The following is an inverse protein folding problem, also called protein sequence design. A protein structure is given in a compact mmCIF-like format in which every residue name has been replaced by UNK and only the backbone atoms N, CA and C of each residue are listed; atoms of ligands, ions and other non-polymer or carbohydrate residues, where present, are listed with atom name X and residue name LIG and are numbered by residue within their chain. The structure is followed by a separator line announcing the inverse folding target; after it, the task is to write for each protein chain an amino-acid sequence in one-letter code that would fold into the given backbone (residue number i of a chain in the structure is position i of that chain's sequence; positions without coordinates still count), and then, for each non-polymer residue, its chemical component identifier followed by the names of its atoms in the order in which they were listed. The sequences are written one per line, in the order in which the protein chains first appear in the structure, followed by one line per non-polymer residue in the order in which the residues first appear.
data_IF_596377329145
#
_entry.id   IF_596377329145
#
_cell.length_a   1.000
_cell.length_b   1.000
_cell.length_c   1.000
_cell.angle_alpha   90.00
_cell.angle_beta   90.00
_cell.angle_gamma   90.00
#
_symmetry.space_group_name_H-M   'P 1'
#
loop_
_entity.id
_entity.type
_entity.pdbx_description
1 polymer ?
#
# COMPACT_ATOMS: atom_id res chain seq x y z
N UNK A 1 -9.52 15.85 12.89
CA UNK A 1 -9.79 15.64 11.55
C UNK A 1 -9.61 16.28 10.49
N UNK A 2 -8.76 16.18 9.48
CA UNK A 2 -8.42 16.64 8.40
C UNK A 2 -9.60 15.99 7.29
N UNK A 3 -10.40 16.72 6.40
CA UNK A 3 -11.09 16.11 5.69
C UNK A 3 -10.63 16.61 3.81
N UNK A 4 -10.62 15.74 3.02
CA UNK A 4 -9.98 16.19 1.58
C UNK A 4 -11.27 16.21 0.80
N UNK A 5 -11.11 16.61 -0.33
CA UNK A 5 -11.64 16.68 -1.85
C UNK A 5 -11.79 15.12 -2.27
N UNK A 6 -10.63 15.27 -2.70
CA UNK A 6 -9.80 13.40 -3.15
C UNK A 6 -8.63 13.43 -2.75
N UNK A 7 -8.57 12.04 -2.24
CA UNK A 7 -7.32 11.45 -1.80
C UNK A 7 -6.64 10.56 -2.91
N UNK A 8 -4.92 10.10 -3.18
CA UNK A 8 -4.63 9.23 -3.70
C UNK A 8 -3.92 8.18 -2.98
N UNK A 9 -4.31 7.03 -2.64
CA UNK A 9 -2.98 6.35 -2.23
C UNK A 9 -2.38 5.17 -3.16
N UNK A 10 -0.65 6.23 -3.32
CA UNK A 10 0.22 4.77 -3.67
C UNK A 10 0.76 3.39 -2.79
N UNK A 11 0.95 2.34 -3.26
CA UNK A 11 1.23 1.01 -2.37
C UNK A 11 2.09 0.25 -3.28
N UNK A 12 3.07 -0.16 -2.82
CA UNK A 12 4.18 -1.17 -3.27
C UNK A 12 4.56 -2.27 -2.22
N UNK A 13 5.00 -2.93 -2.41
CA UNK A 13 5.43 -4.35 -1.70
C UNK A 13 7.25 -4.78 -2.29
N UNK A 14 8.11 -5.21 -1.82
CA UNK A 14 9.55 -5.47 -2.22
C UNK A 14 9.92 -6.73 -1.21
N UNK A 15 10.17 -7.47 -2.07
CA UNK A 15 10.90 -9.21 -1.45
C UNK A 15 11.78 -9.39 -2.05
N UNK A 16 13.08 -9.57 -1.74
CA UNK A 16 14.36 -10.02 -2.08
C UNK A 16 13.98 -11.28 -2.28
N UNK A 17 14.51 -12.43 -3.38
CA UNK A 17 14.33 -13.56 -3.19
C UNK A 17 12.85 -14.55 -2.83
N UNK A 18 11.95 -13.34 -3.44
CA UNK A 18 10.56 -14.43 -3.00
C UNK A 18 10.16 -15.60 -3.34
N UNK A 19 10.00 -15.98 -1.85
CA UNK A 19 8.92 -15.28 -0.69
C UNK A 19 9.90 -15.30 0.89
N UNK A 20 11.53 -16.13 0.08
CA UNK A 20 12.17 -16.47 1.84
C UNK A 20 12.89 -15.54 1.83
N UNK A 21 13.66 -13.80 1.07
CA UNK A 21 14.09 -13.09 1.16
C UNK A 21 13.58 -12.16 2.20
N UNK A 22 14.18 -10.99 2.37
CA UNK A 22 14.14 -9.70 2.93
C UNK A 22 12.74 -9.55 2.32
N UNK A 23 11.74 -8.23 3.06
CA UNK A 23 10.63 -8.08 2.40
C UNK A 23 10.39 -6.24 2.75
N UNK A 24 10.04 -5.55 2.27
CA UNK A 24 9.37 -4.30 2.84
C UNK A 24 8.21 -4.01 2.08
N UNK A 25 7.83 -3.00 2.92
CA UNK A 25 6.36 -2.06 2.05
C UNK A 25 6.22 -0.42 2.07
N UNK A 26 6.15 0.12 1.09
CA UNK A 26 5.93 1.52 0.63
C UNK A 26 4.58 1.89 0.63
N UNK A 27 4.19 3.10 0.98
CA UNK A 27 3.11 3.62 0.57
C UNK A 27 3.17 5.42 0.70
N UNK A 28 2.22 6.19 -0.60
CA UNK A 28 2.00 7.69 0.07
C UNK A 28 0.67 7.93 -0.03
N UNK A 29 0.37 8.68 0.20
CA UNK A 29 -1.21 9.49 -0.08
C UNK A 29 -0.84 10.73 -0.60
N UNK A 30 -1.38 11.52 -1.40
CA UNK A 30 -1.71 12.98 -2.02
C UNK A 30 -2.97 13.26 -1.88
N UNK A 31 -3.64 14.43 -2.02
CA UNK A 31 -4.18 15.36 -2.01
C UNK A 31 -4.08 15.88 -3.46
N UNK A 32 -5.15 15.34 -4.17
CA UNK A 32 -5.21 15.69 -5.80
C UNK A 32 -5.88 17.48 -5.58
N UNK A 33 -5.08 18.18 -7.06
CA UNK A 33 -5.49 19.13 -7.59
C UNK A 33 -6.82 19.65 -8.04
N UNK A 34 -7.37 20.78 -8.63
CA UNK A 34 -8.31 20.74 -8.95
C UNK A 34 -8.38 20.90 -10.65
N UNK A 35 -7.35 19.96 -11.15
CA UNK A 35 -6.75 19.35 -12.85
C UNK A 35 -6.68 18.19 -12.54
N UNK A 36 -6.99 17.17 -10.78
CA UNK A 36 -7.11 15.80 -11.19
C UNK A 36 -5.59 15.02 -11.29
N UNK A 37 -4.74 16.09 -10.55
CA UNK A 37 -3.22 15.62 -10.58
C UNK A 37 -2.86 15.62 -9.02
N UNK A 38 -1.94 14.63 -8.96
CA UNK A 38 -1.57 14.11 -7.58
C UNK A 38 -0.79 15.88 -7.37
N UNK A 39 -1.47 16.71 -6.62
CA UNK A 39 -0.88 17.81 -5.74
C UNK A 39 0.17 17.97 -4.48
N UNK A 40 -0.57 17.79 -3.49
CA UNK A 40 0.12 18.05 -1.89
C UNK A 40 0.35 16.56 -1.46
N UNK A 41 1.62 16.19 -0.92
CA UNK A 41 2.08 15.09 -0.07
C UNK A 41 1.59 14.66 1.45
N UNK A 42 0.22 14.45 1.29
CA UNK A 42 -0.11 14.70 3.00
C UNK A 42 0.78 13.44 3.59
N UNK A 43 1.38 12.76 3.19
CA UNK A 43 1.76 11.71 3.79
C UNK A 43 2.40 10.46 3.39
N UNK A 44 4.25 9.89 3.59
CA UNK A 44 4.61 9.25 2.79
C UNK A 44 4.89 7.73 4.22
N UNK A 45 4.86 6.84 4.01
CA UNK A 45 5.83 5.73 4.78
C UNK A 45 6.69 4.51 4.53
N UNK A 46 7.22 4.12 5.02
CA UNK A 46 7.86 2.58 4.64
C UNK A 46 8.28 1.91 6.14
N UNK A 47 8.11 0.56 5.82
CA UNK A 47 8.45 -0.58 6.86
C UNK A 47 8.96 -1.78 6.13
N UNK A 48 10.11 -1.96 7.32
CA UNK A 48 10.73 -3.60 7.19
C UNK A 48 9.76 -4.27 7.56
N UNK A 49 9.35 -5.99 6.91
CA UNK A 49 8.54 -6.76 7.06
C UNK A 49 9.56 -7.99 7.32
N UNK A 50 10.45 -8.40 7.40
CA UNK A 50 11.62 -9.21 7.83
C UNK A 50 11.23 -9.97 6.87
N UNK A 51 11.54 -11.67 6.76
CA UNK A 51 11.42 -12.80 6.10
C UNK A 51 10.24 -13.15 5.38
N UNK A 52 9.96 -14.23 4.85
CA UNK A 52 8.91 -15.10 4.51
C UNK A 52 7.81 -14.67 3.95
N UNK A 53 7.46 -13.66 3.52
CA UNK A 53 6.70 -13.10 3.06
C UNK A 53 6.68 -12.76 1.53
N UNK A 54 5.90 -13.18 0.56
CA UNK A 54 5.54 -12.93 -0.53
C UNK A 54 5.35 -11.51 -1.08
N UNK A 55 5.97 -11.25 -2.59
CA UNK A 55 5.49 -9.71 -2.79
C UNK A 55 3.90 -9.55 -2.34
N UNK A 56 3.00 -10.15 -3.17
CA UNK A 56 1.79 -9.78 -3.05
C UNK A 56 1.65 -9.70 -1.32
N UNK A 57 1.63 -10.48 -0.39
CA UNK A 57 1.66 -10.23 1.18
C UNK A 57 2.12 -8.58 1.35
N UNK A 58 3.31 -8.58 1.17
CA UNK A 58 3.98 -6.82 1.19
C UNK A 58 3.26 -5.86 0.75
N UNK A 59 2.91 -5.73 -0.63
CA UNK A 59 2.16 -5.45 -1.09
C UNK A 59 0.72 -4.58 -0.58
N UNK A 60 0.04 -5.74 0.12
CA UNK A 60 -1.08 -5.86 1.30
C UNK A 60 -0.79 -4.76 1.96
N UNK A 61 0.60 -5.43 2.58
CA UNK A 61 0.90 -4.70 3.75
C UNK A 61 1.03 -3.13 3.46
N UNK A 62 1.53 -2.66 2.75
CA UNK A 62 1.62 -1.66 2.22
C UNK A 62 0.65 -0.71 2.10
N UNK A 63 -0.52 -1.21 1.85
CA UNK A 63 -2.05 -0.57 1.34
C UNK A 63 -2.56 -0.56 2.92
N UNK A 64 -1.84 -2.02 3.50
CA UNK A 64 -2.92 -1.63 5.23
C UNK A 64 -2.03 -0.73 5.95
N UNK A 65 -0.72 0.23 5.66
CA UNK A 65 -0.12 1.08 6.53
C UNK A 65 -0.78 2.56 6.15
N UNK A 66 -1.33 2.60 5.10
CA UNK A 66 -1.51 3.82 4.63
C UNK A 66 -2.77 4.01 5.08
N UNK A 67 -3.69 3.00 5.12
CA UNK A 67 -5.05 3.35 5.51
C UNK A 67 -4.92 3.34 7.17
N UNK A 68 -4.22 2.72 7.66
CA UNK A 68 -3.77 3.01 9.57
C UNK A 68 -3.47 4.30 9.88
N UNK A 69 -2.41 4.43 9.06
CA UNK A 69 -2.24 5.99 9.03
C UNK A 69 -3.25 7.22 9.20
N UNK A 70 -4.27 7.15 7.64
CA UNK A 70 -5.25 7.54 8.06
C UNK A 70 -6.29 7.47 8.78
N UNK A 71 -6.41 6.22 9.31
CA UNK A 71 -7.23 6.07 10.28
C UNK A 71 -6.34 6.91 11.96
N UNK A 72 -5.61 6.73 12.02
CA UNK A 72 -4.64 6.85 13.20
C UNK A 72 -4.54 8.63 13.57
N UNK A 73 -5.05 9.04 12.20
CA UNK A 73 -4.65 10.82 12.04
C UNK A 73 -6.01 11.02 12.02
N UNK A 74 -6.90 10.46 11.85
CA UNK A 74 -8.36 11.10 11.74
C UNK A 74 -8.71 11.01 10.15
N UNK A 75 -8.09 10.82 9.33
CA UNK A 75 -8.22 11.16 7.64
C UNK A 75 -9.25 11.23 7.27
N UNK A 76 -9.93 11.74 6.29
CA UNK A 76 -11.48 11.19 5.75
C UNK A 76 -11.37 12.46 4.41
N UNK A 77 -12.25 11.82 3.26
CA UNK A 77 -12.01 12.36 2.08
C UNK A 77 -13.54 12.46 1.59
N UNK A 78 -13.89 12.84 0.46
CA UNK A 78 -14.96 12.48 -0.33
C UNK A 78 -14.66 11.21 -1.09
N UNK A 79 -13.48 11.81 -2.08
CA UNK A 79 -13.28 10.60 -3.08
C UNK A 79 -11.65 10.01 -2.15
N UNK A 80 -11.56 8.41 -2.30
CA UNK A 80 -10.50 8.11 -2.05
C UNK A 80 -10.26 7.16 -3.16
N UNK A 81 -9.05 6.96 -3.74
CA UNK A 81 -8.30 6.82 -4.87
C UNK A 81 -7.44 5.63 -4.40
N UNK A 82 -6.92 4.29 -4.74
CA UNK A 82 -6.05 3.23 -4.62
C UNK A 82 -6.16 3.10 -6.01
N UNK A 83 -4.63 3.25 -5.73
CA UNK A 83 -3.46 2.45 -6.94
C UNK A 83 -2.42 1.91 -6.77
N UNK A 84 -2.38 0.65 -7.42
CA UNK A 84 -0.44 -0.24 -7.24
C UNK A 84 -0.84 -0.54 -8.47
N UNK A 85 0.82 -1.62 -8.92
CA UNK A 85 1.39 -1.88 -10.09
C UNK A 85 0.69 -3.73 -9.69
N UNK A 86 0.19 -4.27 -8.20
CA UNK A 86 -0.54 -5.73 -8.46
C UNK A 86 -1.79 -5.53 -8.52
N UNK A 87 -2.09 -6.35 -10.21
CA UNK A 87 -3.46 -6.79 -10.44
C UNK A 87 -3.39 -8.02 -9.79
N UNK A 88 -2.70 -8.33 -8.62
CA UNK A 88 -3.50 -9.65 -7.73
C UNK A 88 -4.19 -8.71 -6.82
N UNK A 89 -3.73 -7.61 -6.15
CA UNK A 89 -4.16 -6.87 -4.79
C UNK A 89 -5.82 -6.10 -5.12
N UNK A 90 -5.05 -5.28 -6.39
CA UNK A 90 -6.63 -4.72 -6.89
C UNK A 90 -7.67 -5.69 -7.32
N UNK A 91 -7.28 -7.13 -8.61
CA UNK A 91 -8.25 -7.22 -8.50
C UNK A 91 -9.55 -8.24 -7.59
N UNK A 92 -8.21 -8.99 -6.23
CA UNK A 92 -8.74 -9.12 -5.08
C UNK A 92 -9.59 -8.39 -4.23
N UNK A 93 -9.34 -6.78 -4.60
CA UNK A 93 -10.09 -5.73 -3.77
C UNK A 93 -11.38 -5.38 -4.32
N UNK A 94 -11.21 -5.51 -6.05
CA UNK A 94 -12.70 -5.10 -6.62
C UNK A 94 -13.24 -6.46 -6.07
N UNK A 95 -13.32 -7.49 -5.71
CA UNK A 95 -13.61 -9.25 -6.29
C UNK A 95 -13.95 -9.73 -7.47
N UNK A 96 -12.91 -9.01 -8.31
CA UNK A 96 -12.73 -9.56 -9.85
C UNK A 96 -11.98 -10.98 -9.42
N UNK A 97 -11.04 -11.28 -8.56
CA UNK A 97 -9.90 -12.08 -8.14
C UNK A 97 -10.58 -12.94 -7.07
N UNK A 98 -10.97 -14.21 -6.95
CA UNK A 98 -11.32 -15.57 -5.36
C UNK A 98 -10.29 -15.47 -4.92
N UNK A 99 -10.46 -15.30 -3.74
CA UNK A 99 -8.97 -15.38 -2.45
C UNK A 99 -8.79 -16.75 -2.13
N UNK A 100 -8.34 -18.05 -2.50
CA UNK A 100 -8.29 -19.00 -2.10
C UNK A 100 -7.06 -19.05 -0.56
N UNK A 101 -6.33 -18.34 -0.81
CA UNK A 101 -5.32 -18.29 0.57
C UNK A 101 -5.62 -17.44 1.60
N UNK A 102 -5.82 -18.45 2.42
CA UNK A 102 -6.86 -17.84 4.37
C UNK A 102 -5.62 -16.51 4.64
N UNK A 103 -4.37 -16.30 4.37
CA UNK A 103 -3.37 -15.18 4.86
C UNK A 103 -3.73 -13.98 3.91
N UNK A 104 -4.01 -14.45 2.91
CA UNK A 104 -4.45 -13.19 1.80
C UNK A 104 -5.96 -12.76 1.88
N UNK A 105 -6.66 -13.34 2.68
CA UNK A 105 -8.23 -13.57 3.15
C UNK A 105 -7.86 -12.26 4.03
N UNK A 106 -7.26 -12.88 4.98
CA UNK A 106 -6.90 -12.12 6.16
C UNK A 106 -6.61 -10.57 6.09
N UNK A 107 -5.59 -10.19 4.79
CA UNK A 107 -5.54 -8.96 4.51
C UNK A 107 -6.86 -8.44 3.86
N UNK A 108 -7.06 -9.27 2.82
CA UNK A 108 -8.35 -8.67 2.70
C UNK A 108 -8.81 -7.92 3.34
N UNK A 109 -9.66 -8.95 4.75
CA UNK A 109 -10.65 -8.48 5.72
C UNK A 109 -9.86 -6.98 6.09
N UNK A 110 -8.88 -6.91 6.67
CA UNK A 110 -8.28 -5.72 7.14
C UNK A 110 -8.24 -4.96 6.40
N UNK A 111 -8.03 -4.91 5.41
CA UNK A 111 -7.89 -4.18 4.04
C UNK A 111 -9.68 -3.20 4.04
N UNK A 112 -10.88 -4.12 3.89
CA UNK A 112 -12.24 -3.88 4.10
C UNK A 112 -12.70 -3.41 5.60
N UNK A 113 -12.18 -3.75 6.43
CA UNK A 113 -12.31 -3.16 7.77
C UNK A 113 -11.69 -1.91 8.37
N UNK A 114 -10.58 -1.31 7.65
CA UNK A 114 -10.35 0.29 7.83
C UNK A 114 -10.83 0.53 6.97
N UNK A 115 -10.62 0.19 5.38
CA UNK A 115 -11.71 1.49 4.50
C UNK A 115 -13.09 1.47 5.38
N UNK A 116 -14.21 0.72 5.80
CA UNK A 116 -15.15 1.03 6.61
C UNK A 116 -14.91 2.16 7.30
N UNK A 117 -13.73 2.52 8.14
CA UNK A 117 -13.71 3.48 9.74
C UNK A 117 -13.40 4.72 8.16
N UNK A 118 -12.60 4.40 7.47
CA UNK A 118 -12.57 6.21 6.42
C UNK A 118 -14.25 6.78 6.28
N UNK A 119 -14.04 7.89 6.40
CA UNK A 119 -15.11 8.62 6.05
C UNK A 119 -14.57 8.90 4.64
N UNK A 120 -15.45 8.25 4.06
CA UNK A 120 -15.80 8.56 2.77
C UNK A 120 -16.98 8.29 1.56
N UNK A 121 -17.24 9.18 0.66
CA UNK A 121 -18.39 8.73 -0.08
C UNK A 121 -17.65 8.41 -1.12
N UNK A 122 -17.00 7.55 -1.86
CA UNK A 122 -16.34 7.12 -2.99
C UNK A 122 -14.80 6.38 -2.68
N UNK A 123 -14.90 5.14 -2.89
CA UNK A 123 -13.54 4.39 -3.39
C UNK A 123 -12.91 3.51 -4.27
N UNK A 124 -12.57 3.86 -4.55
CA UNK A 124 -11.56 3.08 -6.39
C UNK A 124 -10.89 2.74 -6.32
N UNK A 125 -10.84 1.57 -6.65
CA UNK A 125 -9.38 0.46 -7.47
C UNK A 125 -8.52 0.52 -8.42
N UNK A 126 -7.77 0.95 -8.57
CA UNK A 126 -7.10 1.00 -9.83
C UNK A 126 -5.64 0.72 -9.93
N UNK A 127 -5.29 -0.60 -11.22
CA UNK A 127 -4.07 -1.01 -11.37
C UNK A 127 -3.53 0.26 -12.55
N UNK A 128 -1.98 0.46 -11.99
CA UNK A 128 -1.39 1.44 -12.90
C UNK A 128 -0.10 0.88 -12.92
N UNK A 129 0.62 1.47 -14.27
CA UNK A 129 1.80 0.61 -14.75
C UNK A 129 2.93 1.01 -13.50
N UNK A 130 4.13 0.19 -13.84
CA UNK A 130 4.96 0.30 -12.62
C UNK A 130 5.61 1.76 -12.58
N UNK A 131 5.86 2.01 -13.75
CA UNK A 131 6.12 3.35 -14.23
C UNK A 131 5.48 4.50 -13.31
N UNK A 132 4.05 4.81 -12.75
CA UNK A 132 3.91 5.50 -12.65
C UNK A 132 4.05 5.49 -10.76
N UNK A 133 3.97 4.07 -10.48
CA UNK A 133 4.23 3.74 -8.79
C UNK A 133 5.36 4.19 -8.38
N UNK A 134 6.04 4.77 -9.38
CA UNK A 134 7.94 4.89 -8.69
C UNK A 134 8.12 5.35 -7.15
N UNK A 135 7.47 5.90 -6.42
CA UNK A 135 7.60 6.42 -5.67
C UNK A 135 7.47 5.42 -4.14
N UNK A 136 6.03 4.97 -3.94
CA UNK A 136 5.53 3.69 -3.35
C UNK A 136 6.76 2.89 -3.54
N UNK A 137 7.12 2.21 -4.70
CA UNK A 137 8.30 1.38 -4.89
C UNK A 137 9.75 1.59 -4.43
N UNK A 138 9.92 3.03 -4.51
CA UNK A 138 11.58 3.52 -4.14
C UNK A 138 11.20 3.00 -2.53
N UNK A 139 10.16 3.63 -1.67
CA UNK A 139 9.79 3.83 -0.28
C UNK A 139 9.71 2.09 -0.45
N UNK A 140 8.83 1.23 -0.63
CA UNK A 140 9.10 -0.21 -0.61
C UNK A 140 10.18 -1.02 -0.29
N UNK A 141 11.82 -0.69 -1.36
CA UNK A 141 12.88 -1.29 -1.51
C UNK A 141 13.58 -0.75 -0.31
N UNK A 142 13.83 0.46 -0.02
CA UNK A 142 14.25 1.51 0.62
C UNK A 142 13.93 0.73 1.66
N UNK A 143 13.08 0.44 2.07
CA UNK A 143 12.77 -0.09 3.74
C UNK A 143 13.39 -1.68 3.67
N UNK A 144 14.31 -2.35 2.92
CA UNK A 144 15.06 -3.42 3.00
C UNK A 144 16.38 -2.86 3.64
N UNK A 145 17.09 -3.24 4.70
CA UNK A 145 18.25 -3.03 5.30
C UNK A 145 19.28 -3.37 3.93
N UNK A 146 19.69 -2.34 3.72
CA UNK A 146 20.91 -2.69 2.48
C UNK A 146 22.17 -4.51 2.75
N UNK A 147 22.06 -4.98 2.70
CA UNK A 147 23.11 -6.48 3.40
C UNK A 147 24.29 -5.60 3.13
N UNK A 148 24.82 -5.04 3.63
CA UNK A 148 26.64 -4.70 3.65
C UNK A 148 26.75 -6.13 3.88
N UNK A 149 28.03 -6.43 2.77
CA UNK A 149 28.88 -7.67 2.96
C UNK A 149 29.21 -7.41 4.59
N UNK A 150 29.38 -8.06 5.27
CA UNK A 150 30.36 -8.15 6.32
C UNK A 150 29.71 -8.40 7.74
N UNK A 151 28.42 -8.70 8.13
CA UNK A 151 27.87 -8.97 9.05
C UNK A 151 27.38 -10.55 8.95
N UNK A 152 28.18 -11.55 9.72
CA UNK A 152 27.57 -12.94 9.62
C UNK A 152 26.50 -13.19 10.76
N UNK A 153 25.61 -13.98 10.78
CA UNK A 153 24.64 -14.18 11.44
C UNK A 153 25.51 -15.57 12.36
N UNK A 154 25.92 -15.31 13.52
CA UNK A 154 25.92 -16.13 14.04
C UNK A 154 24.74 -16.34 15.03
#
# INVERSE_FOLDING_TARGET
MSFYRTLIIYFDGACQNNPNGPAGCGWAIYEMDDYGCDGFRVASGNRYLGFNLSNNQAEYIGLIEALAYMQMNNIGCHELLIRGDSLLVINQMTGFYQIRNQRLFNFYNTVSNKLSWINSDYVEFAHIDRYYNGEADFLAKTAIPSMTNGAMWD
#
